data_IF_396534216986
#
_entry.id   IF_396534216986
#
_cell.length_a   1.000
_cell.length_b   1.000
_cell.length_c   1.000
_cell.angle_alpha   90.00
_cell.angle_beta   90.00
_cell.angle_gamma   90.00
#
_symmetry.space_group_name_H-M   'P 1'
#
loop_
_entity.id
_entity.type
_entity.pdbx_description
1 polymer ?
#
# COMPACT_ATOMS: atom_id res chain seq x y z
N UNK A 1 -7.88 5.41 7.52
CA UNK A 1 -7.25 4.82 6.52
C UNK A 1 -6.56 5.40 6.16
N UNK A 2 -5.30 5.03 5.94
CA UNK A 2 -4.17 6.19 4.55
C UNK A 2 -3.97 5.71 3.31
N UNK A 3 -4.52 6.35 2.80
CA UNK A 3 -3.97 5.78 1.09
C UNK A 3 -3.14 6.68 0.27
N UNK A 4 -1.94 5.23 -0.24
CA UNK A 4 -0.76 5.66 -0.89
C UNK A 4 -0.89 5.43 -2.25
N UNK A 5 -0.62 6.41 -3.09
CA UNK A 5 -0.73 6.84 -4.48
C UNK A 5 0.24 6.97 -4.84
N UNK A 6 0.57 5.35 -5.53
CA UNK A 6 2.21 5.39 -6.72
C UNK A 6 3.28 4.71 -5.72
N UNK A 7 2.48 3.74 -4.98
CA UNK A 7 3.19 3.57 -3.93
C UNK A 7 5.08 3.01 -4.15
N UNK A 8 4.92 2.20 -5.56
CA UNK A 8 6.35 2.05 -5.84
C UNK A 8 6.71 0.55 -5.33
N UNK A 9 7.89 0.33 -5.15
CA UNK A 9 8.22 -0.62 -4.12
C UNK A 9 7.78 -0.48 -3.07
N UNK A 10 7.11 0.37 -1.96
CA UNK A 10 6.68 0.00 -1.41
C UNK A 10 7.21 0.83 0.22
N UNK A 11 8.39 1.91 0.12
CA UNK A 11 9.34 2.05 1.01
C UNK A 11 8.31 3.79 1.64
N UNK A 12 7.53 4.41 1.45
CA UNK A 12 6.78 4.65 1.86
C UNK A 12 5.70 4.53 2.51
N UNK A 13 5.03 3.44 1.90
CA UNK A 13 4.25 2.55 2.67
C UNK A 13 4.09 1.96 3.83
N UNK A 14 5.46 1.39 3.75
CA UNK A 14 5.87 0.61 4.91
C UNK A 14 6.19 1.30 6.37
N UNK A 15 6.77 2.35 6.18
CA UNK A 15 6.95 3.65 7.28
C UNK A 15 5.35 4.31 7.46
N UNK A 16 4.57 4.31 6.72
CA UNK A 16 3.13 4.67 7.23
C UNK A 16 2.54 3.62 8.01
N UNK A 17 2.75 2.04 7.74
CA UNK A 17 2.32 1.43 8.22
C UNK A 17 3.20 0.88 9.57
N UNK A 18 4.18 1.43 9.88
CA UNK A 18 4.39 1.78 11.09
C UNK A 18 3.66 3.05 11.63
N UNK A 19 3.47 4.00 11.22
CA UNK A 19 3.26 5.51 11.71
C UNK A 19 1.73 4.76 12.61
N UNK A 20 0.78 4.36 11.47
CA UNK A 20 -0.57 3.97 11.73
C UNK A 20 -0.28 3.31 12.94
N UNK A 21 0.13 2.08 12.80
CA UNK A 21 0.26 1.38 13.74
C UNK A 21 -0.41 -0.19 13.55
N UNK A 22 -0.37 -1.29 14.39
CA UNK A 22 -1.63 -2.53 13.90
C UNK A 22 -2.53 -2.27 14.00
N UNK A 23 -3.19 -1.20 14.32
CA UNK A 23 -4.72 -1.13 14.50
C UNK A 23 -4.94 -0.16 13.13
N UNK A 24 -4.02 0.57 12.77
CA UNK A 24 -4.39 1.49 11.16
C UNK A 24 -4.28 0.44 10.35
N UNK A 25 -4.33 1.34 8.63
CA UNK A 25 -4.43 0.84 8.03
C UNK A 25 -3.87 1.78 6.77
N UNK A 26 -3.11 0.55 6.18
CA UNK A 26 -2.59 1.34 4.84
C UNK A 26 -3.19 0.80 2.85
N UNK A 27 -3.49 1.31 2.55
CA UNK A 27 -4.24 1.36 1.30
C UNK A 27 -3.10 1.98 -0.06
N UNK A 28 -2.03 0.70 -0.95
CA UNK A 28 -1.42 0.81 -1.59
C UNK A 28 -1.52 0.56 -3.24
N UNK A 29 -1.15 1.65 -3.87
CA UNK A 29 -1.63 1.88 -5.13
C UNK A 29 -0.37 2.05 -6.03
N UNK A 30 -0.51 0.65 -6.73
CA UNK A 30 0.77 0.68 -7.57
C UNK A 30 0.44 -0.03 -8.80
N UNK A 31 0.74 0.39 -10.48
CA UNK A 31 0.36 -0.28 -11.47
C UNK A 31 1.61 -1.40 -11.77
N UNK A 32 3.14 -1.04 -11.46
CA UNK A 32 3.65 -2.05 -11.56
C UNK A 32 3.87 -3.56 -10.97
N UNK A 33 3.93 -4.54 -11.39
CA UNK A 33 3.90 -5.77 -10.94
C UNK A 33 5.01 -6.37 -10.28
N UNK A 34 6.28 -5.67 -10.58
CA UNK A 34 7.37 -5.89 -10.33
C UNK A 34 7.59 -5.29 -8.98
N UNK A 35 6.92 -4.03 -8.68
CA UNK A 35 7.19 -3.27 -7.33
C UNK A 35 5.93 -3.54 -6.44
N UNK A 36 5.04 -3.93 -7.13
CA UNK A 36 3.91 -5.19 -5.74
C UNK A 36 4.31 -5.91 -5.47
N UNK A 37 5.32 -7.09 -5.97
CA UNK A 37 6.18 -7.98 -5.57
C UNK A 37 7.07 -7.68 -4.74
N UNK A 38 7.98 -6.82 -4.80
CA UNK A 38 8.84 -5.87 -4.10
C UNK A 38 8.36 -5.59 -2.46
N UNK A 39 7.24 -4.31 -2.96
CA UNK A 39 6.61 -4.45 -1.88
C UNK A 39 5.87 -5.25 -0.78
N UNK A 40 5.01 -6.23 -1.40
CA UNK A 40 4.76 -7.76 -0.84
C UNK A 40 6.00 -8.52 -0.14
N UNK A 41 7.39 -8.77 -0.67
CA UNK A 41 7.97 -9.64 -0.22
C UNK A 41 8.77 -8.66 1.32
N UNK A 42 8.96 -7.26 1.04
CA UNK A 42 8.91 -6.27 2.39
C UNK A 42 8.02 -6.01 3.45
N UNK A 43 6.91 -6.02 3.02
CA UNK A 43 5.97 -6.69 3.76
C UNK A 43 5.75 -7.63 4.97
N UNK A 44 5.70 -8.49 3.75
CA UNK A 44 6.10 -10.02 4.49
C UNK A 44 7.18 -10.32 5.81
N UNK A 45 8.44 -9.94 5.11
CA UNK A 45 9.99 -9.68 5.95
C UNK A 45 9.17 -9.05 7.07
N UNK A 46 8.94 -7.90 7.19
CA UNK A 46 8.37 -7.26 8.39
C UNK A 46 7.26 -7.20 9.02
N UNK A 47 6.40 -8.31 9.26
CA UNK A 47 5.77 -8.89 9.64
C UNK A 47 4.66 -7.46 9.50
N UNK A 48 4.66 -6.74 8.42
CA UNK A 48 3.00 -5.82 8.16
C UNK A 48 2.31 -6.34 7.77
N UNK A 49 1.26 -6.91 8.71
CA UNK A 49 -0.24 -7.29 8.52
C UNK A 49 -1.35 -6.33 7.95
N UNK A 50 -0.95 -4.65 7.92
CA UNK A 50 -1.60 -3.84 7.86
C UNK A 50 -1.95 -3.14 6.77
N UNK A 51 -0.97 -3.42 5.33
CA UNK A 51 -1.33 -3.10 4.27
C UNK A 51 -1.72 -3.60 3.81
N UNK A 52 -2.43 -3.14 2.63
CA UNK A 52 -3.23 -3.92 1.43
C UNK A 52 -2.79 -3.10 0.32
N UNK A 53 -1.87 -4.16 -0.83
CA UNK A 53 -1.56 -3.52 -1.60
C UNK A 53 -2.74 -3.66 -3.33
N UNK A 54 -3.39 -3.08 -3.72
CA UNK A 54 -4.22 -2.64 -5.02
C UNK A 54 -3.36 -2.58 -6.18
N UNK A 55 -3.00 -3.43 -7.24
CA UNK A 55 -2.69 -3.39 -8.70
C UNK A 55 -3.97 -2.38 -9.64
N UNK A 56 -3.22 -1.25 -9.46
CA UNK A 56 -3.91 -0.04 -10.52
C UNK A 56 -3.43 0.83 -11.10
N UNK A 57 -4.18 1.38 -12.19
CA UNK A 57 -3.84 2.09 -13.21
C UNK A 57 -4.47 3.37 -12.59
N UNK A 58 -3.79 4.57 -12.02
CA UNK A 58 -4.89 5.65 -12.09
C UNK A 58 -4.73 6.24 -12.92
N UNK A 59 -4.61 6.71 -14.03
CA UNK A 59 -5.03 7.01 -15.19
C UNK A 59 -6.31 6.45 -15.70
N UNK A 60 -6.96 5.22 -15.94
CA UNK A 60 -7.76 4.63 -15.87
C UNK A 60 -9.01 3.64 -15.36
N UNK A 61 -8.74 3.69 -13.98
CA UNK A 61 -9.42 2.77 -13.02
C UNK A 61 -9.90 3.71 -11.94
N UNK A 62 -11.15 3.44 -10.85
CA UNK A 62 -11.40 4.05 -10.12
C UNK A 62 -10.46 3.15 -9.07
N UNK A 63 -10.46 4.54 -8.16
CA UNK A 63 -9.88 4.08 -6.75
C UNK A 63 -10.83 3.90 -5.85
N UNK A 64 -10.61 2.51 -4.89
CA UNK A 64 -11.18 1.84 -4.57
C UNK A 64 -11.69 3.15 -3.07
N UNK A 65 -13.29 3.08 -3.30
CA UNK A 65 -14.24 3.65 -2.22
C UNK A 65 -14.33 2.99 -0.87
N UNK A 66 -13.70 3.89 -0.29
CA UNK A 66 -13.52 3.95 1.39
C UNK A 66 -13.43 5.01 1.73
N UNK A 67 -13.57 4.90 3.31
CA UNK A 67 -13.40 5.97 4.30
C UNK A 67 -11.93 6.21 4.38
N UNK A 68 -11.14 7.28 3.99
CA UNK A 68 -10.20 7.19 4.50
C UNK A 68 -9.94 8.60 5.31
N UNK A 69 -8.25 8.62 5.86
CA UNK A 69 -8.76 9.80 6.93
C UNK A 69 -8.17 10.91 6.38
#
# INVERSE_FOLDING_TARGET
RVLDVGAGPGYATVDLAEIVGPTGQIVALERSKNFIHAMGETCRARSLANVKIHELDLMTDELPKTDYD
#
